data_IF_383839942986
#
_entry.id   IF_383839942986
#
_cell.length_a   1.000
_cell.length_b   1.000
_cell.length_c   1.000
_cell.angle_alpha   90.00
_cell.angle_beta   90.00
_cell.angle_gamma   90.00
#
_symmetry.space_group_name_H-M   'P 1'
#
loop_
_entity.id
_entity.type
_entity.pdbx_description
1 polymer ?
#
# COMPACT_ATOMS: atom_id res chain seq x y z
N UNK A 1 -11.43 3.38 13.20
CA UNK A 1 -10.33 2.24 12.56
C UNK A 1 -9.57 3.21 11.57
N UNK A 2 -9.62 4.19 10.99
CA UNK A 2 -8.54 4.79 10.18
C UNK A 2 -7.88 6.09 11.11
N UNK A 3 -8.92 7.44 11.27
CA UNK A 3 -7.93 8.35 11.55
C UNK A 3 -7.38 8.03 13.23
N UNK A 4 -8.13 7.34 14.05
CA UNK A 4 -7.79 7.26 15.62
C UNK A 4 -6.78 5.88 15.42
N UNK A 5 -6.96 5.11 14.33
CA UNK A 5 -6.35 4.09 14.39
C UNK A 5 -4.51 4.23 13.76
N UNK A 6 -4.16 5.36 12.88
CA UNK A 6 -3.19 5.85 12.39
C UNK A 6 -2.51 6.87 13.28
N UNK A 7 -3.74 7.53 14.01
CA UNK A 7 -3.10 9.12 15.12
C UNK A 7 -2.35 7.75 16.21
N UNK A 8 -3.22 6.93 16.84
CA UNK A 8 -2.74 6.25 17.70
C UNK A 8 -1.31 5.22 17.36
N UNK A 9 -1.10 4.62 16.02
CA UNK A 9 0.19 4.12 14.94
C UNK A 9 1.36 4.81 16.14
N UNK A 10 1.38 6.20 15.90
CA UNK A 10 2.57 7.01 16.16
C UNK A 10 3.18 6.99 17.54
N UNK A 11 2.09 6.34 18.30
CA UNK A 11 2.19 6.39 19.82
C UNK A 11 3.05 4.88 19.96
N UNK A 12 2.94 3.95 19.51
CA UNK A 12 3.36 2.47 19.24
C UNK A 12 2.81 2.04 20.63
N UNK A 13 2.16 1.96 21.13
CA UNK A 13 1.61 1.80 22.56
C UNK A 13 2.23 -0.04 22.92
N UNK A 14 1.41 -0.65 22.35
CA UNK A 14 2.62 -2.31 22.42
C UNK A 14 3.89 -1.94 22.56
N UNK A 15 4.78 -1.87 21.62
CA UNK A 15 6.31 -2.30 22.11
C UNK A 15 6.46 -0.71 22.88
N UNK A 16 5.49 -0.16 23.58
CA UNK A 16 6.21 0.93 24.49
C UNK A 16 6.29 -0.09 25.79
N UNK A 17 4.83 -0.61 26.17
CA UNK A 17 4.49 -0.82 26.82
C UNK A 17 5.36 -2.44 27.30
N UNK A 18 5.49 -3.57 26.51
CA UNK A 18 6.56 -4.43 26.34
C UNK A 18 8.00 -4.09 26.81
N UNK A 19 8.62 -3.23 26.09
CA UNK A 19 9.64 -2.35 26.67
C UNK A 19 9.79 -2.24 27.80
N UNK A 20 8.81 -1.36 28.96
CA UNK A 20 9.01 -1.31 30.10
C UNK A 20 9.04 -2.37 30.80
N UNK A 21 8.20 -3.09 30.55
CA UNK A 21 7.87 -4.46 31.10
C UNK A 21 8.88 -5.21 31.23
N UNK A 22 9.67 -5.53 30.28
CA UNK A 22 10.64 -6.30 30.00
C UNK A 22 11.42 -5.51 30.64
N UNK A 23 12.07 -4.47 30.47
CA UNK A 23 12.74 -3.88 31.27
C UNK A 23 13.03 -3.62 32.85
N UNK A 24 11.82 -3.80 33.62
CA UNK A 24 11.77 -3.92 34.64
C UNK A 24 11.86 -5.18 35.05
N UNK A 25 11.46 -6.60 34.40
CA UNK A 25 11.65 -7.78 34.79
C UNK A 25 12.93 -8.23 34.00
N UNK A 26 13.48 -8.28 33.03
CA UNK A 26 14.06 -9.29 32.52
C UNK A 26 15.43 -8.98 32.25
N UNK A 27 15.56 -7.44 31.84
CA UNK A 27 16.90 -6.39 31.58
C UNK A 27 17.75 -6.91 32.52
N UNK A 28 18.96 -7.41 32.18
CA UNK A 28 20.23 -7.64 33.79
C UNK A 28 21.43 -6.94 32.99
N UNK A 29 21.78 -6.85 31.50
CA UNK A 29 22.77 -6.61 30.99
C UNK A 29 21.99 -5.40 29.80
N UNK A 30 23.16 -4.73 29.15
CA UNK A 30 23.12 -3.66 28.18
C UNK A 30 22.65 -4.16 26.51
N UNK A 31 22.98 -5.46 26.44
CA UNK A 31 22.57 -6.34 25.15
C UNK A 31 21.29 -6.89 25.66
N UNK A 32 20.59 -7.32 26.44
CA UNK A 32 19.48 -7.49 26.84
C UNK A 32 18.38 -6.54 26.60
N UNK A 33 18.84 -5.05 26.92
CA UNK A 33 18.32 -3.59 26.35
C UNK A 33 18.00 -3.43 24.75
N UNK A 34 19.05 -3.95 24.19
CA UNK A 34 19.18 -4.08 23.13
C UNK A 34 17.88 -4.30 22.48
N UNK A 35 18.05 -6.18 22.73
CA UNK A 35 16.88 -7.08 22.29
C UNK A 35 15.34 -6.66 22.68
N UNK A 36 15.82 -6.01 23.88
CA UNK A 36 14.38 -5.64 24.20
C UNK A 36 13.66 -4.16 23.51
N UNK A 37 14.52 -3.28 22.68
CA UNK A 37 14.34 -2.31 21.89
C UNK A 37 14.15 -2.35 20.44
N UNK A 38 13.69 -3.84 20.06
CA UNK A 38 13.28 -3.91 18.71
C UNK A 38 12.17 -3.19 18.33
N UNK A 39 11.97 -2.47 17.11
CA UNK A 39 10.95 -1.71 16.90
C UNK A 39 9.96 -2.74 15.72
N UNK A 40 10.57 -3.64 15.58
CA UNK A 40 9.53 -4.77 14.86
C UNK A 40 9.50 -3.74 13.07
N UNK A 41 9.08 -4.27 12.04
CA UNK A 41 8.90 -4.63 11.00
C UNK A 41 7.28 -3.58 10.78
N UNK A 42 7.19 -2.92 9.48
CA UNK A 42 5.75 -2.52 8.67
C UNK A 42 4.56 -3.93 8.91
N UNK A 43 3.58 -4.02 9.30
CA UNK A 43 2.57 -4.56 9.62
C UNK A 43 1.71 -4.55 7.89
N UNK A 44 2.63 -5.01 6.75
CA UNK A 44 2.23 -4.92 5.84
C UNK A 44 1.22 -5.72 5.35
N UNK A 45 0.93 -6.90 5.99
CA UNK A 45 -0.54 -7.52 5.79
C UNK A 45 -1.99 -6.81 6.49
N UNK A 46 -1.40 -5.95 7.30
CA UNK A 46 -2.69 -5.58 8.27
C UNK A 46 -2.86 -3.67 7.14
N UNK A 47 -1.70 -2.99 7.09
CA UNK A 47 -1.89 -1.86 6.92
C UNK A 47 -2.58 -2.14 5.05
N UNK A 48 -1.79 -2.80 4.54
CA UNK A 48 -2.23 -2.71 2.98
C UNK A 48 -3.44 -2.84 2.91
N UNK A 49 -4.30 -3.90 3.22
CA UNK A 49 -5.44 -4.27 2.68
C UNK A 49 -6.77 -3.03 3.45
N UNK A 50 -5.98 -2.55 4.38
CA UNK A 50 -6.55 -0.92 5.18
C UNK A 50 -6.41 -0.23 3.94
N UNK A 51 -5.43 0.23 3.52
CA UNK A 51 -5.25 1.24 2.63
C UNK A 51 -6.20 1.09 1.11
N UNK A 52 -5.86 -0.26 0.78
CA UNK A 52 -7.10 -0.46 -0.41
C UNK A 52 -8.14 -0.74 -0.12
N UNK A 53 -9.12 -0.94 1.12
CA UNK A 53 -10.15 -0.55 1.56
C UNK A 53 -11.32 1.06 1.45
N UNK A 54 -9.77 1.81 1.58
CA UNK A 54 -10.24 3.36 1.31
C UNK A 54 -9.86 3.73 -0.14
N UNK A 55 -9.49 3.52 -0.38
CA UNK A 55 -9.50 3.49 -2.19
C UNK A 55 -10.74 3.17 -2.87
N UNK A 56 -11.06 1.96 -3.17
CA UNK A 56 -12.30 1.49 -3.27
C UNK A 56 -13.32 2.53 -2.92
N UNK A 57 -13.63 2.82 -1.49
CA UNK A 57 -14.74 3.52 -0.99
C UNK A 57 -14.52 5.06 -1.40
N UNK A 58 -13.32 5.49 -1.90
CA UNK A 58 -12.84 6.85 -2.90
C UNK A 58 -13.32 6.79 -4.38
N UNK A 59 -13.20 5.36 -4.90
CA UNK A 59 -13.68 5.27 -6.01
C UNK A 59 -14.98 4.93 -6.25
N UNK A 60 -15.64 4.43 -5.52
CA UNK A 60 -17.03 4.00 -5.49
C UNK A 60 -17.84 5.20 -4.91
N UNK A 61 -17.43 6.12 -4.43
CA UNK A 61 -18.60 7.46 -3.83
C UNK A 61 -17.60 8.61 -4.46
N UNK A 62 -16.68 8.25 -4.96
CA UNK A 62 -16.27 9.97 -5.60
C UNK A 62 -17.65 10.04 -6.53
N UNK A 63 -18.11 9.73 -7.64
CA UNK A 63 -19.30 9.87 -8.23
C UNK A 63 -20.44 9.90 -7.83
N UNK A 64 -20.98 9.65 -6.40
CA UNK A 64 -21.96 9.07 -5.67
C UNK A 64 -22.27 10.55 -4.84
N UNK A 65 -21.26 10.82 -3.71
CA UNK A 65 -20.88 11.60 -2.35
C UNK A 65 -19.53 12.42 -2.72
N UNK A 66 -19.52 13.35 -3.52
CA UNK A 66 -18.43 13.52 -3.28
C UNK A 66 -17.59 14.66 -2.34
N UNK A 67 -19.03 14.74 -1.05
CA UNK A 67 -18.42 15.32 0.16
C UNK A 67 -17.51 14.48 0.92
N UNK A 68 -17.21 12.96 0.74
CA UNK A 68 -16.38 11.87 1.04
C UNK A 68 -14.75 12.25 0.71
N UNK A 69 -14.48 12.49 -0.42
CA UNK A 69 -12.85 12.60 -1.02
C UNK A 69 -12.19 13.55 -0.18
N UNK A 70 -12.60 14.58 0.59
CA UNK A 70 -11.74 15.68 1.28
C UNK A 70 -11.26 14.64 2.48
N UNK A 71 -11.97 14.18 2.99
CA UNK A 71 -12.23 13.35 4.11
C UNK A 71 -10.76 12.24 4.25
N UNK A 72 -10.94 11.63 2.96
CA UNK A 72 -9.80 10.25 2.63
C UNK A 72 -8.88 11.12 1.84
N UNK A 73 -8.65 12.10 1.23
CA UNK A 73 -7.36 12.97 0.94
C UNK A 73 -6.68 13.00 2.45
N UNK A 74 -7.50 14.05 3.40
CA UNK A 74 -7.06 14.30 4.40
C UNK A 74 -6.07 13.17 4.95
N UNK A 75 -7.62 12.03 5.00
CA UNK A 75 -5.96 10.84 5.89
C UNK A 75 -5.15 10.53 4.93
N UNK A 76 -5.31 10.30 4.00
CA UNK A 76 -3.61 9.72 3.24
C UNK A 76 -2.62 10.64 2.92
N UNK A 77 -2.84 11.85 3.41
CA UNK A 77 -2.09 12.94 3.78
C UNK A 77 -1.21 12.95 5.02
N UNK A 78 -2.21 12.67 6.06
CA UNK A 78 -1.91 12.61 7.47
C UNK A 78 -1.43 11.14 7.53
N UNK A 79 -1.86 9.70 7.42
CA UNK A 79 -0.76 8.91 7.11
C UNK A 79 0.14 8.80 6.75
N UNK A 80 0.41 9.63 5.35
CA UNK A 80 1.56 9.44 4.62
C UNK A 80 2.87 10.53 5.41
N UNK A 81 2.71 10.98 6.25
CA UNK A 81 3.19 11.77 7.42
C UNK A 81 3.68 10.84 8.45
N UNK A 82 3.15 10.52 9.31
CA UNK A 82 3.13 9.24 10.11
C UNK A 82 3.91 8.18 9.75
N UNK A 83 3.65 7.56 8.60
CA UNK A 83 3.65 7.04 7.83
C UNK A 83 5.78 7.25 7.83
N UNK A 84 6.00 7.70 7.17
CA UNK A 84 7.19 8.57 6.78
C UNK A 84 8.22 8.94 7.52
N UNK A 85 7.37 9.55 8.57
CA UNK A 85 8.05 9.91 10.48
C UNK A 85 8.72 8.16 10.96
N UNK A 86 7.80 7.66 10.79
CA UNK A 86 8.11 6.16 11.62
C UNK A 86 8.99 4.96 10.34
N UNK A 87 8.70 5.34 9.05
CA UNK A 87 9.98 4.52 8.14
C UNK A 87 10.88 4.80 8.35
N UNK A 88 11.59 6.27 8.85
CA UNK A 88 12.67 7.04 9.26
C UNK A 88 13.37 6.44 10.26
N UNK A 89 12.12 6.58 11.47
CA UNK A 89 13.18 6.76 12.79
C UNK A 89 12.76 5.76 13.52
N UNK A 90 11.94 4.58 13.27
CA UNK A 90 11.50 3.32 13.92
C UNK A 90 11.33 2.16 13.31
N UNK A 91 10.70 2.05 12.38
CA UNK A 91 10.74 0.62 11.48
C UNK A 91 12.27 0.27 11.32
N UNK A 92 12.27 -1.18 11.45
CA UNK A 92 13.58 -1.40 11.04
C UNK A 92 12.70 -3.00 10.07
N UNK A 93 13.43 -2.34 8.84
CA UNK A 93 12.65 -3.27 7.90
C UNK A 93 13.56 -4.91 7.74
N UNK A 94 12.85 -6.33 7.85
CA UNK A 94 13.63 -7.60 8.26
C UNK A 94 13.63 -8.23 6.58
N UNK A 95 13.19 -7.74 5.77
CA UNK A 95 13.23 -8.19 4.60
C UNK A 95 13.01 -7.04 3.27
N UNK A 96 14.30 -7.35 2.33
CA UNK A 96 14.21 -6.74 0.85
C UNK A 96 13.51 -7.11 -0.13
N UNK A 97 12.12 -6.88 -0.40
CA UNK A 97 11.35 -7.41 -1.43
C UNK A 97 12.05 -6.57 -2.86
N UNK A 98 12.43 -5.31 -2.88
CA UNK A 98 12.60 -4.57 -3.77
C UNK A 98 11.41 -3.93 -4.56
N UNK A 99 9.90 -3.79 -3.90
CA UNK A 99 8.93 -3.60 -4.56
C UNK A 99 8.22 -4.84 -5.72
N UNK A 100 8.97 -5.82 -5.15
CA UNK A 100 8.21 -6.83 -6.37
C UNK A 100 6.89 -7.37 -5.89
N UNK A 101 5.98 -6.52 -4.70
CA UNK A 101 4.35 -6.69 -4.27
C UNK A 101 3.66 -5.35 -5.58
N UNK A 102 4.23 -4.98 -6.50
CA UNK A 102 3.19 -3.76 -6.90
C UNK A 102 2.71 -3.98 -8.05
N UNK A 103 3.03 -5.04 -8.79
CA UNK A 103 1.75 -5.87 -9.52
C UNK A 103 0.51 -6.12 -8.98
N UNK A 104 0.74 -6.60 -7.61
CA UNK A 104 -0.52 -7.36 -6.87
C UNK A 104 -1.20 -5.87 -6.64
N UNK A 105 -0.92 -4.79 -5.93
CA UNK A 105 -1.71 -3.51 -5.88
C UNK A 105 -1.93 -3.16 -6.78
N UNK A 106 -1.21 -2.81 -7.88
CA UNK A 106 -1.87 -2.49 -9.32
C UNK A 106 -3.00 -3.03 -9.81
N UNK A 107 -3.32 -4.31 -9.53
CA UNK A 107 -4.69 -5.33 -9.51
C UNK A 107 -5.49 -5.22 -8.64
N UNK A 108 -5.12 -4.91 -7.72
CA UNK A 108 -6.51 -4.86 -6.55
C UNK A 108 -6.80 -3.09 -6.79
N UNK A 109 -6.40 -2.28 -7.51
CA UNK A 109 -6.54 -0.69 -7.26
C UNK A 109 -7.40 -0.59 -8.46
N UNK A 110 -7.20 -1.49 -9.88
CA UNK A 110 -7.69 -1.96 -11.42
C UNK A 110 -9.40 -2.49 -11.04
N UNK A 111 -9.00 -3.47 -10.23
CA UNK A 111 -10.31 -4.34 -9.26
C UNK A 111 -11.15 -3.37 -8.71
N UNK A 112 -10.41 -2.54 -7.99
CA UNK A 112 -11.67 -1.81 -7.30
C UNK A 112 -12.40 -0.26 -8.61
N UNK A 113 -11.78 0.14 -9.58
CA UNK A 113 -12.05 0.81 -10.63
C UNK A 113 -13.44 0.33 -11.07
N UNK A 114 -13.10 -0.76 -11.27
CA UNK A 114 -13.98 -2.12 -12.46
C UNK A 114 -15.50 -2.45 -11.61
N UNK A 115 -14.65 -2.41 -10.50
CA UNK A 115 -16.46 -2.55 -9.13
C UNK A 115 -16.97 -1.22 -9.36
N UNK A 116 -16.52 -0.11 -9.06
CA UNK A 116 -16.83 1.58 -8.77
C UNK A 116 -17.54 1.74 -10.20
N UNK A 117 -16.97 1.01 -11.70
CA UNK A 117 -17.72 1.57 -12.98
C UNK A 117 -18.88 0.26 -12.48
N UNK A 118 -19.26 -0.99 -12.04
CA UNK A 118 -20.08 -1.57 -12.36
C UNK A 118 -21.39 -1.24 -11.45
N UNK A 119 -21.25 -0.63 -10.08
CA UNK A 119 -21.80 -0.37 -9.12
C UNK A 119 -22.57 1.18 -9.67
N UNK A 120 -21.95 2.08 -10.38
CA UNK A 120 -22.26 3.23 -11.03
C UNK A 120 -22.87 3.10 -12.22
N UNK A 121 -23.15 1.86 -12.79
CA UNK A 121 -23.69 1.21 -14.02
C UNK A 121 -25.20 0.78 -13.46
N UNK A 122 -24.88 0.06 -12.11
CA UNK A 122 -26.57 -0.08 -11.14
C UNK A 122 -27.05 1.22 -10.74
N UNK A 123 -26.63 2.35 -10.17
CA UNK A 123 -26.83 3.21 -9.77
C UNK A 123 -27.49 4.06 -10.80
N UNK A 124 -26.55 4.07 -12.10
CA UNK A 124 -27.90 4.95 -13.41
C UNK A 124 -28.75 4.24 -13.96
N UNK A 125 -28.50 3.02 -14.17
CA UNK A 125 -30.08 2.65 -14.45
C UNK A 125 -31.62 2.63 -13.64
N UNK A 126 -31.13 2.50 -12.07
CA UNK A 126 -32.11 2.39 -11.32
C UNK A 126 -32.65 3.83 -11.30
N UNK A 127 -32.10 4.93 -11.76
CA UNK A 127 -32.16 6.49 -11.70
C UNK A 127 -32.45 6.84 -13.34
N UNK A 128 -33.67 5.95 -14.26
CA UNK A 128 -33.72 5.88 -15.42
C UNK A 128 -33.23 6.66 -16.76
N UNK A 129 -31.63 6.46 -16.13
CA UNK A 129 -30.75 7.58 -17.27
C UNK A 129 -30.14 6.30 -17.88
N UNK A 130 -30.65 5.62 -18.32
CA UNK A 130 -29.97 4.49 -19.21
C UNK A 130 -29.52 4.97 -20.66
N UNK A 131 -29.83 6.12 -21.30
CA UNK A 131 -28.74 7.03 -22.06
C UNK A 131 -27.21 6.75 -21.86
N UNK A 132 -26.95 6.75 -20.73
CA UNK A 132 -25.19 7.19 -19.86
C UNK A 132 -25.03 5.71 -19.93
N UNK A 133 -25.21 4.19 -19.98
CA UNK A 133 -24.75 2.99 -19.86
C UNK A 133 -23.78 2.94 -20.95
N UNK A 134 -24.13 2.73 -22.22
CA UNK A 134 -23.20 2.60 -22.90
C UNK A 134 -22.07 3.39 -22.99
N UNK A 135 -21.31 4.64 -22.59
CA UNK A 135 -20.35 5.20 -22.46
C UNK A 135 -19.73 4.58 -21.11
N UNK A 136 -20.29 3.84 -20.18
CA UNK A 136 -19.99 3.67 -18.60
C UNK A 136 -19.40 1.82 -19.60
N UNK A 137 -19.80 1.32 -19.97
CA UNK A 137 -19.51 -0.30 -20.40
C UNK A 137 -18.44 -0.04 -20.98
N UNK A 138 -17.86 0.78 -22.34
CA UNK A 138 -16.98 1.30 -23.14
C UNK A 138 -16.01 1.75 -22.30
N UNK A 139 -16.13 2.22 -21.12
CA UNK A 139 -14.72 3.18 -19.58
C UNK A 139 -14.50 1.74 -19.44
N UNK A 140 -15.32 0.72 -18.76
CA UNK A 140 -14.92 -0.76 -18.36
C UNK A 140 -14.21 -1.18 -19.34
N UNK A 141 -14.55 -1.48 -20.37
CA UNK A 141 -13.49 -1.98 -21.19
C UNK A 141 -12.42 -1.72 -21.76
N UNK A 142 -12.23 -0.39 -21.81
CA UNK A 142 -10.75 0.65 -21.62
C UNK A 142 -9.90 0.07 -20.56
N UNK A 143 -10.60 0.09 -19.65
CA UNK A 143 -9.89 -0.29 -17.81
C UNK A 143 -9.25 -1.26 -17.78
N UNK A 144 -9.93 -2.52 -18.42
CA UNK A 144 -9.42 -3.91 -18.56
C UNK A 144 -8.41 -4.28 -19.68
N UNK A 145 -8.81 -3.31 -20.56
CA UNK A 145 -7.33 -3.01 -21.78
C UNK A 145 -6.54 -3.29 -21.01
N UNK A 146 -6.56 -1.42 -20.42
CA UNK A 146 -5.30 -0.76 -19.50
C UNK A 146 -4.86 -1.98 -18.89
N UNK A 147 -5.27 -2.78 -18.11
CA UNK A 147 -4.60 -3.76 -17.20
C UNK A 147 -3.86 -4.42 -17.80
N UNK A 148 -4.14 -4.66 -18.98
CA UNK A 148 -3.98 -6.15 -19.97
C UNK A 148 -2.33 -5.12 -20.44
N UNK A 149 -2.32 -3.85 -20.98
CA UNK A 149 -1.59 -3.47 -21.81
C UNK A 149 0.15 -3.07 -20.14
N UNK A 150 -0.56 -2.65 -19.48
CA UNK A 150 0.78 -2.43 -18.10
C UNK A 150 1.14 -3.53 -17.81
N UNK A 151 0.09 -4.96 -17.44
CA UNK A 151 0.73 -6.37 -17.34
C UNK A 151 1.57 -6.44 -18.50
N UNK A 152 1.29 -6.76 -19.52
CA UNK A 152 2.35 -7.20 -20.92
C UNK A 152 3.60 -6.26 -20.76
N UNK A 153 3.45 -4.40 -20.19
CA UNK A 153 4.95 -4.00 -20.92
C UNK A 153 5.54 -3.66 -19.42
N UNK A 154 5.09 -3.77 -18.58
CA UNK A 154 5.67 -3.34 -16.92
C UNK A 154 5.99 -4.34 -15.94
N UNK A 155 4.89 -5.73 -15.79
CA UNK A 155 5.29 -7.00 -15.07
C UNK A 155 6.47 -7.29 -15.08
N UNK A 156 6.76 -7.87 -16.66
CA UNK A 156 7.93 -8.30 -16.46
C UNK A 156 9.58 -7.83 -15.89
N UNK A 157 9.24 -6.27 -15.80
CA UNK A 157 10.53 -5.58 -15.03
C UNK A 157 10.46 -6.33 -13.20
N UNK A 158 8.77 -6.41 -12.94
CA UNK A 158 8.71 -6.90 -10.94
C UNK A 158 9.52 -8.35 -11.14
N UNK A 159 8.94 -9.10 -12.26
CA UNK A 159 9.28 -10.68 -12.23
C UNK A 159 10.46 -11.26 -12.55
N UNK A 160 11.25 -10.79 -13.69
CA UNK A 160 12.13 -11.23 -14.87
C UNK A 160 13.54 -10.47 -13.89
N UNK A 161 14.44 -11.00 -13.62
CA UNK A 161 15.99 -10.10 -13.71
C UNK A 161 16.43 -10.31 -15.17
N UNK A 162 16.58 -9.37 -15.74
CA UNK A 162 17.54 -9.20 -16.77
C UNK A 162 18.65 -8.96 -16.96
N UNK A 163 19.20 -10.90 -17.93
CA UNK A 163 20.73 -10.88 -17.47
C UNK A 163 21.83 -9.23 -17.88
N UNK A 164 21.56 -8.75 -18.82
CA UNK A 164 22.22 -7.44 -19.27
C UNK A 164 22.49 -6.35 -17.89
N UNK A 165 21.73 -6.55 -16.78
CA UNK A 165 21.54 -5.93 -15.35
C UNK A 165 22.75 -6.49 -14.73
N UNK A 166 22.44 -8.02 -14.54
CA UNK A 166 22.80 -9.34 -13.83
C UNK A 166 24.63 -8.93 -14.24
N UNK A 167 25.18 -8.67 -15.53
CA UNK A 167 26.02 -8.97 -16.74
C UNK A 167 27.35 -7.81 -15.88
N UNK A 168 26.33 -6.80 -15.91
CA UNK A 168 26.72 -4.97 -15.79
C UNK A 168 27.12 -5.49 -14.27
N UNK A 169 25.89 -5.36 -12.94
CA UNK A 169 26.76 -5.94 -12.17
C UNK A 169 27.55 -6.34 -11.85
N UNK A 170 27.65 -7.48 -12.22
CA UNK A 170 29.14 -8.85 -12.39
C UNK A 170 30.22 -7.82 -12.50
N UNK A 171 30.25 -7.00 -13.69
CA UNK A 171 31.60 -6.86 -13.98
C UNK A 171 31.91 -5.68 -13.43
N UNK A 172 30.78 -4.81 -12.67
CA UNK A 172 31.24 -3.98 -11.61
C UNK A 172 31.49 -4.28 -10.50
N UNK A 173 31.05 -5.23 -10.01
CA UNK A 173 31.76 -5.75 -8.50
C UNK A 173 33.26 -6.00 -8.70
N UNK A 174 33.76 -7.34 -9.54
CA UNK A 174 34.48 -7.89 -10.07
C UNK A 174 36.27 -6.55 -10.05
N UNK A 175 35.48 -5.31 -10.65
CA UNK A 175 35.88 -4.32 -10.97
C UNK A 175 36.38 -3.50 -9.61
N UNK A 176 35.10 -3.70 -8.67
CA UNK A 176 35.52 -2.89 -6.98
C UNK A 176 36.49 -3.28 -6.31
N UNK A 177 36.21 -4.76 -6.57
CA UNK A 177 36.62 -6.09 -5.55
C UNK A 177 37.44 -6.72 -6.29
N UNK A 178 38.47 -6.81 -6.55
CA UNK A 178 39.41 -7.97 -7.31
C UNK A 178 40.00 -8.98 -6.89
#
# INVERSE_FOLDING_TARGET
DGWAGVAGEILRLKPLVIFHLKNFFLVKTEKDREEAMDPGQIEFYATEPRIQLYFLLGLVYAPVTPILLPFIIFFFGFAYLIFRHQIINVYNQEYESAAAFWPDVHGRIISALVISQILLIGLMSTKGKAQSTPFLIVLTICTIGFHRFCKGRYESAFVINPLQEAMIKDTLEKAREP
#
